data_IF_277553850973
#
_entry.id   IF_277553850973
#
_cell.length_a   1.000
_cell.length_b   1.000
_cell.length_c   1.000
_cell.angle_alpha   90.00
_cell.angle_beta   90.00
_cell.angle_gamma   90.00
#
_symmetry.space_group_name_H-M   'P 1'
#
loop_
_entity.id
_entity.type
_entity.pdbx_description
1 polymer ?
#
# COMPACT_ATOMS: atom_id res chain seq x y z
N UNK A 1 6.70 -21.09 16.56
CA UNK A 1 6.26 -19.75 17.17
C UNK A 1 7.30 -18.48 16.91
N UNK A 2 7.01 -17.79 15.72
CA UNK A 2 7.52 -16.64 15.15
C UNK A 2 7.41 -15.69 16.39
N UNK A 3 8.72 -15.57 16.95
CA UNK A 3 8.98 -13.58 17.99
C UNK A 3 8.30 -12.69 17.01
N UNK A 4 7.70 -12.01 17.73
CA UNK A 4 7.15 -10.60 17.43
C UNK A 4 8.09 -9.75 17.01
N UNK A 5 8.19 -9.32 15.81
CA UNK A 5 9.62 -8.66 15.78
C UNK A 5 9.63 -7.25 16.51
N UNK A 6 10.48 -6.91 16.84
CA UNK A 6 11.01 -5.85 17.81
C UNK A 6 11.25 -4.84 17.21
N UNK A 7 10.68 -4.72 15.51
CA UNK A 7 10.22 -3.68 14.54
C UNK A 7 9.42 -2.48 15.01
N UNK A 8 9.68 -1.16 15.25
CA UNK A 8 8.32 -0.67 15.27
C UNK A 8 7.46 -0.44 14.22
N UNK A 9 6.67 -0.51 13.87
CA UNK A 9 5.88 0.14 12.47
C UNK A 9 5.40 1.21 12.50
N UNK A 10 5.88 2.12 11.42
CA UNK A 10 5.47 3.21 11.64
C UNK A 10 4.05 4.02 11.54
N UNK A 11 2.99 3.90 12.24
CA UNK A 11 1.55 4.48 11.76
C UNK A 11 1.28 5.61 11.25
N UNK A 12 0.47 5.34 9.80
CA UNK A 12 0.27 6.61 9.24
C UNK A 12 -1.35 7.26 9.78
N UNK A 13 -1.87 8.13 10.11
CA UNK A 13 -3.45 8.21 10.26
C UNK A 13 -3.00 9.39 9.22
N UNK A 14 -4.61 9.66 10.03
CA UNK A 14 -4.87 11.48 9.42
C UNK A 14 -4.40 12.77 9.72
N UNK A 15 -3.60 12.47 11.24
CA UNK A 15 -3.04 13.33 11.67
C UNK A 15 -1.40 13.55 11.52
N UNK A 16 -1.09 12.73 10.95
CA UNK A 16 0.06 12.01 10.31
C UNK A 16 0.37 12.07 8.87
N UNK A 17 -0.83 12.51 7.99
CA UNK A 17 -0.82 12.21 6.44
C UNK A 17 -0.75 13.14 5.78
N UNK A 18 0.32 12.47 4.73
CA UNK A 18 0.87 13.86 3.39
C UNK A 18 -0.58 14.27 3.19
N UNK A 19 -0.44 15.52 2.46
CA UNK A 19 -1.39 16.48 2.25
C UNK A 19 -2.23 16.18 0.91
N UNK A 20 -2.02 14.83 0.02
CA UNK A 20 -2.40 14.32 -1.23
C UNK A 20 -2.79 13.18 -1.15
N UNK A 21 -3.18 12.65 0.00
CA UNK A 21 -4.09 11.53 0.16
C UNK A 21 -4.74 11.86 1.65
N UNK A 22 -6.17 11.50 0.98
CA UNK A 22 -7.08 11.63 2.35
C UNK A 22 -7.06 10.96 2.89
N UNK A 23 -7.30 10.99 4.71
CA UNK A 23 -6.90 9.79 5.74
C UNK A 23 -8.61 9.79 5.83
N UNK A 24 -9.64 8.91 6.38
CA UNK A 24 -10.57 8.99 7.32
C UNK A 24 -10.19 9.06 8.41
N UNK A 25 -11.48 9.72 9.30
CA UNK A 25 -10.91 9.45 10.93
C UNK A 25 -11.72 8.24 11.05
N UNK A 26 -10.77 7.21 11.91
CA UNK A 26 -11.48 6.77 12.53
C UNK A 26 -12.02 6.92 14.04
N UNK A 27 -12.99 5.80 14.22
CA UNK A 27 -14.38 6.35 14.99
C UNK A 27 -14.14 5.43 16.18
N UNK A 28 -13.93 5.62 17.50
CA UNK A 28 -14.06 4.65 18.45
C UNK A 28 -15.18 3.63 18.19
N UNK A 29 -14.68 2.55 18.57
CA UNK A 29 -15.86 1.43 18.71
C UNK A 29 -15.56 -0.14 18.62
N UNK A 30 -16.11 -0.83 18.14
CA UNK A 30 -15.63 -2.45 18.19
C UNK A 30 -14.88 -2.72 17.46
N UNK A 31 -15.04 -2.33 16.43
CA UNK A 31 -13.90 -2.76 14.98
C UNK A 31 -12.69 -1.91 15.17
N UNK A 32 -13.02 -0.62 15.59
CA UNK A 32 -11.43 -0.28 16.45
C UNK A 32 -10.32 -0.61 17.05
N UNK A 33 -11.43 -1.19 18.22
CA UNK A 33 -10.82 -2.38 19.31
C UNK A 33 -9.96 -3.78 18.99
N UNK A 34 -10.67 -4.12 18.32
CA UNK A 34 -10.06 -5.26 16.86
C UNK A 34 -9.06 -5.18 16.35
N UNK A 35 -8.90 -3.84 15.63
CA UNK A 35 -7.95 -2.86 14.83
C UNK A 35 -6.33 -3.04 15.72
N UNK A 36 -6.77 -2.94 17.11
CA UNK A 36 -5.86 -2.53 18.22
C UNK A 36 -4.97 -3.80 18.69
N UNK A 37 -6.13 -4.36 18.71
CA UNK A 37 -5.79 -5.69 18.97
C UNK A 37 -4.69 -6.21 17.89
N UNK A 38 -4.92 -6.44 16.97
CA UNK A 38 -4.38 -6.92 15.98
C UNK A 38 -3.06 -6.41 15.57
N UNK A 39 -3.01 -5.04 15.88
CA UNK A 39 -1.70 -4.52 16.05
C UNK A 39 -0.65 -4.48 16.96
N UNK A 40 -1.03 -5.08 18.06
CA UNK A 40 -0.17 -5.32 19.27
C UNK A 40 0.36 -6.33 18.96
N UNK A 41 -0.25 -7.53 18.62
CA UNK A 41 0.40 -8.47 17.70
C UNK A 41 1.25 -8.56 16.12
N UNK A 42 0.84 -7.71 15.58
CA UNK A 42 1.04 -7.64 14.10
C UNK A 42 2.12 -9.02 13.29
N UNK A 43 1.23 -9.77 13.16
CA UNK A 43 2.19 -11.08 12.30
C UNK A 43 2.61 -10.92 11.10
N UNK A 44 3.12 -9.92 10.93
CA UNK A 44 4.10 -9.96 9.65
C UNK A 44 5.70 -10.12 9.49
N UNK A 45 5.62 -11.68 8.84
CA UNK A 45 7.81 -11.75 8.89
C UNK A 45 8.04 -11.14 7.94
N UNK A 46 9.04 -10.58 7.60
CA UNK A 46 10.06 -9.68 6.69
C UNK A 46 11.13 -9.85 6.64
N UNK A 47 12.00 -9.55 6.10
CA UNK A 47 13.66 -9.80 5.64
C UNK A 47 14.12 -8.80 6.39
N UNK A 48 15.38 -8.43 6.93
CA UNK A 48 16.00 -8.05 7.69
C UNK A 48 16.39 -6.32 7.44
N UNK A 49 16.35 -6.49 6.53
CA UNK A 49 16.65 -4.76 5.87
C UNK A 49 15.01 -4.45 5.61
N UNK A 50 14.04 -4.71 6.07
CA UNK A 50 12.12 -4.28 5.62
C UNK A 50 12.35 -3.22 6.61
N UNK A 51 11.59 -2.08 6.61
CA UNK A 51 10.57 -1.45 7.20
C UNK A 51 8.87 -1.91 7.05
N UNK A 52 8.43 -1.52 7.49
CA UNK A 52 7.07 -1.88 8.20
C UNK A 52 6.25 0.11 8.46
N UNK A 53 5.28 0.26 7.55
CA UNK A 53 4.26 1.22 7.60
C UNK A 53 2.91 1.27 7.38
N UNK A 54 2.21 1.16 8.34
CA UNK A 54 0.60 0.99 8.46
C UNK A 54 0.19 2.42 8.44
N UNK A 55 -0.28 1.82 6.88
CA UNK A 55 -1.92 2.74 6.98
C UNK A 55 -2.98 2.99 7.64
N UNK A 56 -4.05 3.24 8.28
CA UNK A 56 -4.86 3.51 8.79
C UNK A 56 -6.19 4.75 8.12
N UNK A 57 -6.95 3.71 7.65
CA UNK A 57 -8.17 4.32 6.78
C UNK A 57 -7.58 5.20 5.41
N UNK A 58 -6.22 4.75 4.76
CA UNK A 58 -6.35 5.75 3.73
C UNK A 58 -7.29 5.22 2.47
N UNK A 59 -7.74 6.91 2.07
CA UNK A 59 -8.57 6.96 0.94
C UNK A 59 -8.14 6.69 -0.12
N UNK A 60 -8.25 5.69 -0.91
CA UNK A 60 -8.21 5.57 -2.35
C UNK A 60 -9.49 5.36 -3.50
N UNK A 61 -9.07 5.24 -4.82
CA UNK A 61 -10.13 5.45 -5.48
C UNK A 61 -11.16 4.30 -5.30
N UNK A 62 -11.13 3.21 -5.12
CA UNK A 62 -12.43 2.14 -4.49
C UNK A 62 -12.86 1.71 -3.05
N UNK A 63 -12.28 3.10 -2.19
CA UNK A 63 -12.60 3.38 -0.62
C UNK A 63 -11.84 3.73 0.05
N UNK A 64 -12.00 3.48 1.32
CA UNK A 64 -10.94 3.39 2.93
C UNK A 64 -11.28 1.82 3.29
N UNK A 65 -10.08 1.38 2.97
CA UNK A 65 -10.09 0.11 3.52
C UNK A 65 -9.14 0.49 4.89
N UNK A 66 -9.69 -0.54 5.77
CA UNK A 66 -9.16 0.23 7.63
C UNK A 66 -8.02 0.26 7.92
N UNK A 67 -7.01 -0.47 7.42
CA UNK A 67 -5.89 -0.98 7.58
C UNK A 67 -4.95 -1.21 6.03
N UNK A 68 -4.31 -0.87 5.71
CA UNK A 68 -2.97 -0.93 4.74
C UNK A 68 -1.43 -1.25 5.36
N UNK A 69 -1.18 -2.34 5.35
CA UNK A 69 0.54 -2.40 5.82
C UNK A 69 1.48 -2.87 4.32
N UNK A 70 2.47 -2.24 4.88
CA UNK A 70 3.80 -2.06 3.88
C UNK A 70 4.76 -2.30 4.02
N UNK A 71 5.13 -3.22 3.59
CA UNK A 71 6.66 -3.99 4.38
C UNK A 71 7.19 -3.56 2.90
N UNK A 72 8.28 -2.89 2.71
CA UNK A 72 9.17 -2.07 1.97
C UNK A 72 10.97 -2.63 2.32
N UNK A 73 11.70 -2.11 1.20
CA UNK A 73 13.26 -2.65 1.44
C UNK A 73 14.28 -1.19 1.14
N UNK A 74 14.64 -0.57 2.89
CA UNK A 74 15.12 1.08 3.13
C UNK A 74 15.81 0.92 1.81
N UNK A 75 16.70 0.18 1.60
CA UNK A 75 17.98 0.46 0.78
C UNK A 75 17.28 0.62 -0.78
N UNK A 76 16.18 -0.05 -1.15
CA UNK A 76 15.55 0.53 -2.37
C UNK A 76 15.13 1.92 -2.68
N UNK A 77 15.34 2.11 -1.38
CA UNK A 77 14.43 3.89 -1.55
C UNK A 77 15.67 4.80 -1.00
N UNK A 78 17.04 4.66 -0.69
CA UNK A 78 17.69 5.40 0.14
C UNK A 78 18.27 5.93 -1.22
N UNK A 79 18.30 5.61 -2.57
CA UNK A 79 18.69 6.87 -3.40
C UNK A 79 17.65 7.40 -4.12
N UNK A 80 16.26 7.72 -3.48
CA UNK A 80 15.27 8.24 -4.69
C UNK A 80 15.68 9.59 -4.19
N UNK A 81 15.54 10.82 -5.11
CA UNK A 81 15.31 12.08 -5.03
C UNK A 81 14.24 12.91 -4.24
N UNK A 82 14.72 13.70 -3.90
CA UNK A 82 13.68 14.99 -3.23
C UNK A 82 12.60 14.98 -4.23
N UNK A 83 12.70 15.45 -5.17
CA UNK A 83 12.30 15.68 -6.22
C UNK A 83 10.64 14.51 -6.33
N UNK A 84 11.38 13.92 -5.82
CA UNK A 84 9.90 12.45 -5.73
C UNK A 84 8.71 12.66 -4.80
N UNK A 85 9.05 13.92 -3.82
CA UNK A 85 8.14 14.38 -2.95
C UNK A 85 7.15 14.93 -3.88
N UNK A 86 7.09 15.82 -5.12
CA UNK A 86 6.54 16.70 -5.70
C UNK A 86 5.54 15.74 -6.52
N UNK A 87 5.60 14.46 -6.80
CA UNK A 87 5.17 13.69 -7.40
C UNK A 87 3.56 13.50 -6.92
N UNK A 88 2.11 13.36 -7.88
CA UNK A 88 0.41 13.43 -7.10
C UNK A 88 0.45 11.90 -7.81
N UNK A 89 -0.57 11.64 -7.40
CA UNK A 89 -1.19 10.58 -7.89
C UNK A 89 -1.56 10.47 -9.19
N UNK A 90 -1.78 11.33 -10.42
CA UNK A 90 -2.12 11.04 -11.73
C UNK A 90 -0.51 11.05 -12.21
N UNK A 91 0.00 11.55 -11.49
CA UNK A 91 1.98 10.63 -11.87
C UNK A 91 2.08 9.47 -12.14
N UNK A 92 1.67 8.97 -11.10
CA UNK A 92 1.54 7.97 -10.32
C UNK A 92 0.67 6.49 -11.53
N UNK A 93 -0.22 7.72 -11.57
CA UNK A 93 -0.99 6.68 -12.95
C UNK A 93 -0.29 6.92 -13.88
N UNK A 94 0.18 7.59 -14.77
CA UNK A 94 1.06 7.62 -16.06
C UNK A 94 2.01 6.68 -15.42
N UNK A 95 3.20 6.58 -14.98
CA UNK A 95 4.01 5.53 -14.76
C UNK A 95 3.69 4.26 -14.46
N UNK A 96 2.34 3.88 -14.08
CA UNK A 96 1.73 2.78 -14.01
C UNK A 96 1.07 2.24 -15.24
N UNK A 97 0.77 3.24 -16.17
CA UNK A 97 0.62 3.07 -17.48
C UNK A 97 1.96 2.64 -17.98
N UNK A 98 3.08 3.56 -17.98
CA UNK A 98 4.01 3.11 -18.67
C UNK A 98 4.47 1.67 -18.46
N UNK A 99 4.76 1.04 -17.15
CA UNK A 99 4.97 0.30 -16.68
C UNK A 99 4.25 -1.35 -17.29
N UNK A 100 3.05 -1.37 -17.44
CA UNK A 100 2.31 -2.13 -18.09
C UNK A 100 2.52 -2.04 -19.54
N UNK A 101 2.80 -1.06 -20.21
CA UNK A 101 3.13 -0.74 -21.72
C UNK A 101 4.60 -1.49 -21.73
N UNK A 102 5.51 -1.09 -21.18
CA UNK A 102 6.76 -1.20 -21.31
C UNK A 102 7.37 0.12 -21.95
N UNK A 103 6.64 1.10 -22.72
CA UNK A 103 6.78 1.78 -23.45
C UNK A 103 6.08 2.69 -24.03
N UNK A 104 5.60 4.21 -23.97
CA UNK A 104 4.52 4.73 -24.82
C UNK A 104 5.60 6.03 -25.79
N UNK A 105 4.59 6.27 -26.78
CA UNK A 105 5.00 7.60 -27.44
C UNK A 105 4.42 8.67 -26.70
N UNK A 106 4.87 10.02 -26.88
CA UNK A 106 4.34 11.05 -26.74
C UNK A 106 3.40 11.69 -27.01
N UNK A 107 2.82 11.19 -28.06
CA UNK A 107 1.31 11.15 -28.96
C UNK A 107 0.12 10.51 -27.90
N UNK A 108 0.95 8.85 -28.09
CA UNK A 108 0.07 7.94 -27.18
C UNK A 108 -0.18 8.21 -25.95
N UNK A 109 0.61 8.91 -24.99
CA UNK A 109 0.55 9.37 -23.56
C UNK A 109 -0.56 10.88 -23.64
N UNK A 110 -0.17 11.87 -25.06
CA UNK A 110 -1.01 12.91 -24.74
C UNK A 110 -2.31 12.64 -25.23
N UNK A 111 -2.86 11.41 -26.05
CA UNK A 111 -4.25 11.16 -26.29
C UNK A 111 -5.17 10.43 -25.13
N UNK A 112 -3.91 9.69 -24.30
CA UNK A 112 -4.40 9.24 -23.34
C UNK A 112 -4.60 10.02 -21.58
N UNK A 113 -3.76 10.79 -21.68
CA UNK A 113 -4.14 11.53 -20.03
C UNK A 113 -4.30 13.25 -20.51
N UNK A 114 -4.13 13.29 -21.65
CA UNK A 114 -4.33 14.76 -22.38
C UNK A 114 -2.89 15.35 -22.43
N UNK A 115 -2.57 16.33 -23.63
CA UNK A 115 -1.53 16.87 -24.01
C UNK A 115 -0.26 17.65 -22.83
N UNK A 116 -0.94 18.46 -21.84
CA UNK A 116 -0.71 19.39 -20.92
C UNK A 116 -0.63 18.36 -19.72
N UNK A 117 -1.02 17.69 -18.94
CA UNK A 117 -1.27 16.59 -17.86
C UNK A 117 -0.02 15.61 -18.44
N UNK A 118 -0.32 14.73 -19.60
CA UNK A 118 1.13 14.20 -19.62
C UNK A 118 2.16 14.50 -19.60
N UNK A 119 2.37 16.01 -20.73
CA UNK A 119 3.63 16.28 -20.53
C UNK A 119 4.05 16.84 -19.15
N UNK A 120 3.66 17.51 -17.93
CA UNK A 120 3.52 17.61 -16.90
C UNK A 120 4.09 16.45 -15.73
N UNK A 121 3.35 15.46 -15.84
CA UNK A 121 3.53 14.22 -15.19
C UNK A 121 5.08 13.61 -15.35
N UNK A 122 5.17 13.74 -17.17
CA UNK A 122 6.37 12.72 -17.47
C UNK A 122 7.61 14.03 -17.04
N UNK A 123 7.83 15.15 -17.26
CA UNK A 123 8.46 15.79 -16.72
C UNK A 123 9.07 16.02 -14.60
N UNK A 124 7.97 15.78 -14.27
CA UNK A 124 8.04 15.47 -12.65
C UNK A 124 8.37 13.91 -12.68
N UNK A 125 8.24 12.81 -12.97
CA UNK A 125 8.52 11.81 -13.08
C UNK A 125 10.00 11.35 -14.06
N UNK A 126 10.24 12.15 -14.60
CA UNK A 126 11.81 12.06 -15.19
C UNK A 126 12.56 12.78 -14.37
N UNK A 127 11.82 13.84 -13.21
CA UNK A 127 12.87 14.68 -12.15
C UNK A 127 13.02 13.59 -11.17
N UNK A 128 12.23 13.06 -10.85
CA UNK A 128 11.80 11.70 -9.92
C UNK A 128 12.67 10.38 -10.00
N UNK A 129 13.06 10.49 -11.31
CA UNK A 129 14.16 8.97 -11.88
C UNK A 129 13.27 7.93 -11.62
N UNK A 130 11.48 8.38 -12.48
CA UNK A 130 11.04 6.87 -12.37
C UNK A 130 11.13 6.25 -13.62
N UNK A 131 11.03 7.25 -14.81
CA UNK A 131 11.15 7.14 -16.53
C UNK A 131 12.69 7.78 -17.02
N UNK A 132 12.64 7.37 -18.34
CA UNK A 132 13.92 8.47 -19.19
C UNK A 132 12.97 7.70 -20.51
N UNK A 133 13.48 9.06 -21.21
CA UNK A 133 13.51 9.49 -22.58
C UNK A 133 14.35 9.09 -23.22
N UNK A 134 14.04 8.22 -24.81
CA UNK A 134 14.46 7.97 -25.73
C UNK A 134 13.85 8.31 -27.21
N UNK A 135 14.57 9.76 -27.44
CA UNK A 135 13.70 10.40 -28.25
C UNK A 135 12.08 10.84 -28.31
N UNK A 136 11.44 10.27 -29.02
CA UNK A 136 10.29 10.34 -29.11
C UNK A 136 9.57 9.44 -27.43
N UNK A 137 9.91 8.81 -27.11
CA UNK A 137 9.43 7.24 -26.55
C UNK A 137 10.07 7.78 -25.07
N UNK A 138 8.96 7.60 -23.80
CA UNK A 138 9.21 6.71 -22.35
C UNK A 138 9.10 5.78 -22.08
N UNK A 139 10.21 5.37 -21.23
CA UNK A 139 10.07 4.34 -20.79
C UNK A 139 9.93 4.20 -19.34
N UNK A 140 9.53 3.06 -18.11
CA UNK A 140 9.54 3.10 -16.99
C UNK A 140 10.81 2.52 -16.53
N UNK A 141 11.72 3.23 -15.67
CA UNK A 141 13.37 3.06 -15.24
C UNK A 141 12.55 1.05 -14.45
N UNK A 142 14.07 0.29 -14.38
CA UNK A 142 13.58 -0.71 -13.40
C UNK A 142 13.10 -0.92 -12.48
N UNK A 143 12.34 -1.82 -12.22
CA UNK A 143 11.19 -1.54 -11.05
C UNK A 143 11.53 -1.82 -9.65
N UNK A 144 12.94 -2.41 -9.41
CA UNK A 144 14.23 -2.73 -8.42
C UNK A 144 14.69 -1.31 -7.52
N UNK A 145 14.47 -0.58 -8.78
CA UNK A 145 15.11 1.13 -8.43
C UNK A 145 14.07 1.46 -7.72
N UNK A 146 12.37 1.59 -8.82
CA UNK A 146 11.32 2.88 -8.40
C UNK A 146 10.46 2.47 -7.26
N UNK A 147 10.93 0.59 -7.39
CA UNK A 147 9.47 0.49 -6.06
C UNK A 147 10.19 -0.52 -5.40
N UNK A 148 9.86 -0.21 -3.26
CA UNK A 148 10.55 -0.49 -2.96
C UNK A 148 9.72 -1.47 -1.63
N UNK A 149 8.37 -1.56 -1.98
CA UNK A 149 7.37 -1.95 -1.52
C UNK A 149 8.06 -4.05 -2.09
N UNK A 150 7.47 -4.95 -0.89
CA UNK A 150 7.70 -5.88 -1.56
C UNK A 150 6.62 -6.85 -1.04
N UNK A 151 5.58 -6.14 0.08
CA UNK A 151 4.53 -6.77 0.24
C UNK A 151 3.29 -5.05 0.44
N UNK A 152 2.14 -5.51 -0.06
CA UNK A 152 1.18 -4.33 0.08
C UNK A 152 -0.04 -5.16 0.96
N UNK A 153 -0.50 -4.85 2.55
CA UNK A 153 -1.48 -6.21 2.72
C UNK A 153 -2.37 -5.19 3.04
N UNK A 154 -3.34 -5.26 2.70
CA UNK A 154 -4.78 -4.82 3.07
C UNK A 154 -5.32 -6.15 4.23
N UNK A 155 -6.48 -4.76 5.11
CA UNK A 155 -6.81 -5.64 6.61
C UNK A 155 -8.19 -4.96 6.58
N UNK A 156 -9.35 -5.69 6.15
CA UNK A 156 -10.55 -5.17 6.55
C UNK A 156 -11.25 -5.54 8.02
N UNK A 157 -11.36 -5.16 8.53
CA UNK A 157 -11.79 -5.65 9.75
C UNK A 157 -13.53 -5.49 10.25
N UNK A 158 -14.23 -6.87 10.53
CA UNK A 158 -15.73 -6.58 10.87
C UNK A 158 -15.96 -7.44 12.09
N UNK A 159 -17.17 -6.82 12.78
CA UNK A 159 -18.16 -7.79 13.73
C UNK A 159 -18.74 -8.78 13.29
N UNK A 160 -19.02 -8.32 12.29
CA UNK A 160 -20.58 -9.09 11.46
C UNK A 160 -20.65 -9.16 9.95
N UNK A 161 -21.93 -9.08 9.30
CA UNK A 161 -21.95 -9.32 7.87
C UNK A 161 -20.73 -9.92 6.96
N UNK A 162 -20.66 -11.21 7.27
CA UNK A 162 -19.11 -11.96 6.15
C UNK A 162 -19.25 -11.17 4.83
N UNK A 163 -20.70 -11.73 4.91
CA UNK A 163 -20.95 -10.97 2.89
C UNK A 163 -20.40 -9.76 2.25
N UNK A 164 -20.17 -8.97 3.00
CA UNK A 164 -20.07 -7.58 3.11
C UNK A 164 -18.63 -7.12 3.55
N UNK A 165 -17.70 -7.81 4.50
CA UNK A 165 -16.38 -7.56 4.74
C UNK A 165 -15.49 -8.24 3.54
N UNK A 166 -16.08 -9.72 3.26
CA UNK A 166 -15.20 -10.47 2.22
C UNK A 166 -15.65 -9.90 0.99
N UNK A 167 -16.50 -8.75 0.25
CA UNK A 167 -16.50 -8.24 -1.08
C UNK A 167 -15.75 -6.87 -0.93
N UNK A 168 -15.26 -6.44 0.70
CA UNK A 168 -14.54 -5.08 0.66
C UNK A 168 -13.13 -5.65 0.68
N UNK A 169 -12.46 -6.92 1.03
CA UNK A 169 -11.36 -7.35 1.24
C UNK A 169 -10.99 -7.43 -0.22
N UNK A 170 -11.98 -8.60 -1.36
CA UNK A 170 -12.11 -8.96 -2.43
C UNK A 170 -11.70 -7.39 -3.30
N UNK A 171 -12.01 -6.53 -2.79
CA UNK A 171 -11.72 -5.20 -3.90
C UNK A 171 -10.28 -4.98 -3.74
N UNK A 172 -9.97 -5.11 -2.11
CA UNK A 172 -8.59 -4.21 -1.93
C UNK A 172 -7.75 -5.21 -2.78
N UNK A 173 -7.90 -6.25 -3.33
CA UNK A 173 -7.22 -6.78 -4.34
C UNK A 173 -6.29 -6.06 -5.81
N UNK A 174 -7.29 -5.30 -5.73
CA UNK A 174 -6.99 -4.30 -6.93
C UNK A 174 -5.18 -3.57 -7.05
N UNK A 175 -5.31 -3.33 -5.57
CA UNK A 175 -4.06 -2.76 -5.34
C UNK A 175 -2.59 -3.45 -4.44
N UNK A 176 -3.67 -4.23 -3.52
CA UNK A 176 -2.67 -5.53 -2.50
C UNK A 176 -1.98 -6.56 -3.04
N UNK A 177 -1.13 -6.78 -2.32
CA UNK A 177 -0.32 -8.27 -2.68
C UNK A 177 -1.49 -9.38 -2.03
N UNK A 178 -1.72 -8.89 -0.90
CA UNK A 178 -2.46 -9.95 -0.26
C UNK A 178 -3.57 -8.84 0.42
N UNK A 179 -4.79 -9.26 1.13
CA UNK A 179 -6.06 -8.97 1.36
C UNK A 179 -6.46 -10.04 2.39
N UNK A 180 -6.80 -9.32 3.58
CA UNK A 180 -7.26 -10.22 4.93
C UNK A 180 -8.66 -9.63 5.50
N UNK A 181 -9.32 -10.64 5.83
CA UNK A 181 -10.45 -10.04 6.73
C UNK A 181 -10.19 -10.23 8.38
N UNK A 182 -10.16 -9.54 8.87
CA UNK A 182 -10.02 -9.57 10.50
C UNK A 182 -11.34 -9.96 11.57
N UNK A 183 -11.46 -10.70 12.00
CA UNK A 183 -12.76 -11.01 12.97
C UNK A 183 -12.52 -11.62 13.83
N UNK A 184 -13.39 -11.26 14.81
CA UNK A 184 -13.64 -12.19 16.24
C UNK A 184 -13.38 -13.56 16.20
N UNK A 185 -14.22 -13.68 15.00
CA UNK A 185 -14.29 -15.67 14.93
C UNK A 185 -14.44 -16.12 13.55
N UNK A 186 -14.25 -16.86 12.84
CA UNK A 186 -14.84 -17.39 11.19
C UNK A 186 -14.90 -18.96 11.64
N UNK A 187 -15.95 -19.15 11.00
CA UNK A 187 -16.42 -20.81 10.53
C UNK A 187 -15.80 -21.35 9.57
N UNK A 188 -15.20 -22.22 9.59
CA UNK A 188 -14.93 -23.54 8.33
C UNK A 188 -15.12 -22.75 6.73
N UNK A 189 -16.53 -22.66 7.03
CA UNK A 189 -17.43 -22.49 5.92
C UNK A 189 -17.06 -20.96 5.30
N UNK A 190 -17.37 -19.82 6.10
CA UNK A 190 -16.16 -18.78 5.98
C UNK A 190 -14.67 -18.72 5.69
N UNK A 191 -14.11 -19.74 6.08
CA UNK A 191 -12.65 -19.78 6.22
C UNK A 191 -12.50 -20.36 4.41
N UNK A 192 -13.38 -21.31 3.90
CA UNK A 192 -13.73 -22.19 2.72
C UNK A 192 -13.85 -21.01 1.88
N UNK A 193 -14.65 -20.53 1.71
CA UNK A 193 -15.37 -19.14 1.16
C UNK A 193 -14.38 -17.71 0.65
N UNK A 194 -13.45 -17.60 2.00
CA UNK A 194 -12.59 -16.67 1.61
C UNK A 194 -11.00 -17.13 1.18
N UNK A 195 -10.90 -18.51 1.39
CA UNK A 195 -9.89 -19.27 0.14
C UNK A 195 -9.87 -19.01 -0.63
N UNK A 196 -11.48 -19.21 -1.24
CA UNK A 196 -12.05 -19.24 -3.21
C UNK A 196 -11.55 -18.08 -3.69
N UNK A 197 -11.39 -17.26 -2.56
CA UNK A 197 -11.29 -15.76 -3.27
C UNK A 197 -9.97 -15.20 -3.19
N UNK A 198 -9.09 -16.13 -2.62
CA UNK A 198 -7.37 -16.09 -2.42
C UNK A 198 -7.32 -14.55 -1.03
N UNK A 199 -8.28 -14.84 -0.40
CA UNK A 199 -8.64 -13.79 0.48
C UNK A 199 -8.03 -14.02 1.82
N UNK A 200 -7.24 -14.15 2.68
CA UNK A 200 -6.80 -14.56 4.08
C UNK A 200 -7.99 -14.19 5.25
N UNK A 201 -7.51 -15.05 6.39
CA UNK A 201 -8.88 -14.84 7.68
C UNK A 201 -7.59 -14.59 8.77
N UNK A 202 -7.69 -13.20 9.71
CA UNK A 202 -7.78 -13.36 10.50
C UNK A 202 -8.57 -13.31 11.74
N UNK A 203 -8.35 -14.39 12.89
CA UNK A 203 -9.37 -14.24 14.02
C UNK A 203 -8.10 -13.72 15.12
N UNK A 204 -9.12 -12.75 15.53
CA UNK A 204 -8.43 -12.28 16.98
C UNK A 204 -9.72 -12.56 18.04
N UNK A 205 -8.57 -12.90 19.60
CA UNK A 205 -10.01 -13.14 20.06
C UNK A 205 -8.63 -13.10 21.82
N UNK A 206 -9.78 -13.43 23.00
CA UNK A 206 -8.67 -13.77 24.17
C UNK A 206 -7.72 -14.70 24.50
N UNK A 207 -8.03 -15.42 23.53
CA UNK A 207 -7.08 -16.83 23.53
C UNK A 207 -5.79 -16.28 22.25
N UNK A 208 -5.35 -15.16 21.85
CA UNK A 208 -4.84 -14.88 20.92
C UNK A 208 -5.14 -14.59 19.31
N UNK A 209 -3.50 -14.85 18.59
CA UNK A 209 -4.32 -14.64 16.57
C UNK A 209 -3.92 -15.94 16.33
N UNK A 210 -5.13 -16.25 15.35
CA UNK A 210 -5.13 -17.42 14.31
C UNK A 210 -4.87 -16.73 13.00
N UNK A 211 -3.83 -17.06 12.17
CA UNK A 211 -3.74 -16.69 10.43
C UNK A 211 -4.26 -18.20 9.72
N UNK A 212 -5.39 -18.02 8.59
CA UNK A 212 -5.44 -18.28 7.61
C UNK A 212 -4.79 -17.48 6.42
N UNK A 213 -3.62 -18.02 5.89
CA UNK A 213 -3.33 -17.42 4.91
C UNK A 213 -3.73 -16.68 3.90
N UNK A 214 -3.48 -15.55 3.41
CA UNK A 214 -4.40 -15.14 2.18
C UNK A 214 -3.11 -15.47 0.73
N UNK A 215 -3.75 -15.40 -0.39
CA UNK A 215 -2.70 -15.84 -1.60
C UNK A 215 -2.20 -14.54 -2.13
N UNK A 216 -0.42 -15.09 -2.32
CA UNK A 216 -0.28 -13.82 -2.20
C UNK A 216 0.43 -13.22 -4.39
N UNK A 217 0.11 -12.21 -4.49
CA UNK A 217 0.21 -11.82 -5.53
C UNK A 217 1.48 -10.73 -6.11
N UNK A 218 2.01 -10.50 -7.34
CA UNK A 218 2.97 -9.93 -7.52
C UNK A 218 2.42 -8.25 -7.35
N UNK A 219 3.78 -7.42 -7.54
CA UNK A 219 3.35 -5.70 -7.28
C UNK A 219 4.05 -4.95 -8.22
N UNK A 220 4.27 -4.29 -9.08
CA UNK A 220 2.83 -3.05 -8.91
C UNK A 220 1.73 -3.47 -9.22
N UNK A 221 0.83 -3.84 -8.45
CA UNK A 221 -0.73 -4.45 -9.43
C UNK A 221 -1.81 -3.36 -10.30
N UNK A 222 -1.49 -2.18 -9.50
CA UNK A 222 -2.53 -1.00 -10.12
C UNK A 222 -1.42 0.24 -9.54
N UNK A 223 -2.07 1.42 -10.14
CA UNK A 223 -1.62 2.57 -9.92
C UNK A 223 -1.22 2.83 -8.16
N UNK A 224 -2.64 2.59 -7.77
CA UNK A 224 -2.50 2.79 -6.09
C UNK A 224 -1.36 1.98 -5.34
N UNK A 225 -1.09 0.91 -5.66
CA UNK A 225 -0.24 0.04 -5.18
C UNK A 225 1.97 1.13 -5.36
N UNK A 226 1.59 2.26 -6.72
CA UNK A 226 3.00 3.24 -6.30
C UNK A 226 2.23 4.13 -5.51
N UNK A 227 0.91 4.24 -5.13
CA UNK A 227 1.02 5.35 -4.37
C UNK A 227 1.27 5.44 -2.71
N UNK A 228 0.72 3.68 -2.57
CA UNK A 228 0.56 3.24 -1.02
C UNK A 228 2.41 2.96 -0.83
N UNK A 229 3.18 2.58 -1.76
CA UNK A 229 4.92 2.53 -1.84
C UNK A 229 5.53 3.90 -1.64
N UNK A 230 4.89 4.99 -2.34
CA UNK A 230 4.98 6.11 -2.24
C UNK A 230 4.72 6.58 -0.91
N UNK A 231 3.57 6.92 -0.37
CA UNK A 231 3.73 7.13 1.31
C UNK A 231 4.08 6.16 2.23
N UNK A 232 4.89 5.03 2.20
CA UNK A 232 5.20 4.52 3.01
C UNK A 232 6.47 4.86 3.02
N UNK A 233 7.32 5.41 2.36
CA UNK A 233 8.54 6.37 2.01
C UNK A 233 8.67 7.73 2.53
N UNK A 234 7.66 8.29 2.10
CA UNK A 234 7.47 9.60 2.74
C UNK A 234 7.34 9.95 4.49
N UNK A 235 6.13 9.17 4.82
CA UNK A 235 6.25 8.56 5.94
C UNK A 235 7.40 8.53 6.92
N UNK A 236 8.14 8.11 6.92
CA UNK A 236 9.44 7.79 7.04
C UNK A 236 10.79 8.57 7.24
N UNK A 237 10.48 9.58 5.80
CA UNK A 237 11.22 10.93 6.14
C UNK A 237 10.76 12.33 7.05
N UNK A 238 9.24 12.06 7.29
CA UNK A 238 8.66 12.51 8.26
C UNK A 238 9.40 12.46 9.59
N UNK A 239 9.58 10.90 10.15
CA UNK A 239 9.89 10.55 11.49
C UNK A 239 10.92 10.65 11.28
N UNK A 240 12.02 10.94 10.40
CA UNK A 240 13.63 10.81 10.61
C UNK A 240 13.41 12.57 10.95
N UNK A 241 13.00 13.52 10.23
CA UNK A 241 12.75 14.50 10.85
C UNK A 241 13.04 15.20 12.14
N UNK A 242 11.81 15.03 12.21
CA UNK A 242 11.51 15.14 13.83
C UNK A 242 12.46 14.53 14.87
N UNK A 243 13.00 13.43 14.62
CA UNK A 243 13.86 12.93 15.54
C UNK A 243 15.38 13.73 15.87
N UNK A 244 15.86 14.05 14.62
CA UNK A 244 17.03 14.86 13.92
C UNK A 244 17.38 16.53 14.69
N UNK A 245 16.13 17.01 15.61
CA UNK A 245 16.14 18.22 15.86
C UNK A 245 15.89 17.88 17.64
N UNK A 246 16.04 17.53 18.38
CA UNK A 246 16.05 17.13 19.65
C UNK A 246 17.00 17.12 20.07
#
# INVERSE_FOLDING_TARGET
>A
MSKPLDREAVIIDRRASPDWVMFRESRPGPESDLIERFLSYLPVVCAPDSKISVLREPGLEMGFPDLVIVVWRANRASEWPETRMDLVPDDLRTLHYLHQTRSAHDDSLAQVFGKRRARSSLDRLLAAGLVRQAGRTWLPNARHRTFAATKIIAVEAKLGNWSRVLEQARRNLWFASKSYVLVPRASEDQLGQAATHGIGVVTVNESGITERPAQSRDLPRSYASWVINDLAWRASRTTDESAGSA
#
